data_IF_535148646028
#
_entry.id   IF_535148646028
#
_cell.length_a   1.000
_cell.length_b   1.000
_cell.length_c   1.000
_cell.angle_alpha   90.00
_cell.angle_beta   90.00
_cell.angle_gamma   90.00
#
_symmetry.space_group_name_H-M   'P 1'
#
loop_
_entity.id
_entity.type
_entity.pdbx_description
1 polymer ?
#
# COMPACT_ATOMS: atom_id res chain seq x y z
N UNK A 1 -33.40 7.07 4.84
CA UNK A 1 -33.01 6.76 6.71
C UNK A 1 -32.05 5.96 6.41
N UNK A 2 -32.68 4.63 6.45
CA UNK A 2 -31.44 3.44 6.63
C UNK A 2 -30.26 3.51 5.42
N UNK A 3 -30.58 3.43 3.85
CA UNK A 3 -29.63 3.56 3.31
C UNK A 3 -28.29 5.20 3.54
N UNK A 4 -28.98 6.12 3.82
CA UNK A 4 -28.13 7.02 4.11
C UNK A 4 -27.32 7.14 5.44
N UNK A 5 -27.74 6.02 6.22
CA UNK A 5 -27.23 6.20 7.49
C UNK A 5 -25.79 4.82 7.11
N UNK A 6 -26.05 3.75 5.87
CA UNK A 6 -24.86 3.15 5.50
C UNK A 6 -24.00 4.05 4.43
N UNK A 7 -24.47 4.87 3.90
CA UNK A 7 -23.58 5.83 3.10
C UNK A 7 -22.92 6.55 4.05
N UNK A 8 -23.50 6.65 4.96
CA UNK A 8 -22.87 7.65 6.30
C UNK A 8 -20.95 7.28 7.22
N UNK A 9 -22.22 5.64 7.23
CA UNK A 9 -21.11 4.82 8.03
C UNK A 9 -19.71 4.18 7.01
N UNK A 10 -20.06 3.96 6.11
CA UNK A 10 -19.14 3.78 5.04
C UNK A 10 -17.93 4.79 4.69
N UNK A 11 -18.51 6.05 4.91
CA UNK A 11 -17.80 6.73 4.59
C UNK A 11 -16.81 7.23 5.99
N UNK A 12 -17.68 7.22 6.74
CA UNK A 12 -17.01 7.15 8.10
C UNK A 12 -15.58 6.16 8.03
N UNK A 13 -15.73 4.87 7.45
CA UNK A 13 -14.82 3.72 7.79
C UNK A 13 -13.43 4.34 6.70
N UNK A 14 -14.24 4.97 5.60
CA UNK A 14 -12.99 5.08 4.89
C UNK A 14 -11.77 6.51 5.17
N UNK A 15 -12.46 7.63 5.79
CA UNK A 15 -12.11 8.47 6.87
C UNK A 15 -11.05 8.14 7.69
N UNK A 16 -11.97 7.09 8.50
CA UNK A 16 -10.91 6.17 9.76
C UNK A 16 -9.65 5.74 8.79
N UNK A 17 -9.71 4.93 7.81
CA UNK A 17 -8.72 4.12 7.02
C UNK A 17 -7.39 5.23 6.88
N UNK A 18 -7.79 6.51 6.76
CA UNK A 18 -6.82 7.63 5.94
C UNK A 18 -6.12 7.73 7.02
N UNK A 19 -6.67 7.54 8.70
CA UNK A 19 -5.58 7.89 9.46
C UNK A 19 -4.84 7.22 9.67
N UNK A 20 -5.11 5.50 9.65
CA UNK A 20 -4.91 4.69 9.70
C UNK A 20 -3.57 4.57 9.15
N UNK A 21 -3.68 4.65 8.02
CA UNK A 21 -2.34 5.11 7.00
C UNK A 21 -1.03 5.89 6.84
N UNK A 22 -1.90 7.08 7.52
CA UNK A 22 -0.94 8.04 8.45
C UNK A 22 -0.43 7.78 9.67
N UNK A 23 -0.98 7.31 10.76
CA UNK A 23 -0.45 7.08 11.84
C UNK A 23 0.50 5.64 12.01
N UNK A 24 0.84 4.62 10.30
CA UNK A 24 1.05 3.42 10.26
C UNK A 24 2.64 4.00 9.60
N UNK A 25 2.58 5.23 8.55
CA UNK A 25 3.58 6.11 8.26
C UNK A 25 4.40 6.35 9.15
N UNK A 26 3.71 7.56 10.56
CA UNK A 26 4.36 7.79 11.54
C UNK A 26 5.07 6.68 11.99
N UNK A 27 5.26 5.60 12.62
CA UNK A 27 4.86 4.56 13.51
C UNK A 27 6.10 3.66 12.71
N UNK A 28 6.54 3.83 11.14
CA UNK A 28 7.22 3.41 10.81
C UNK A 28 8.99 4.20 10.56
N UNK A 29 8.68 5.46 10.41
CA UNK A 29 9.47 6.46 10.49
C UNK A 29 10.14 6.35 11.96
N UNK A 30 9.32 6.43 13.13
CA UNK A 30 9.73 5.98 14.54
C UNK A 30 10.66 4.82 14.83
N UNK A 31 10.16 3.73 13.74
CA UNK A 31 10.82 2.22 13.93
C UNK A 31 12.01 2.87 13.25
N UNK A 32 12.22 2.88 12.26
CA UNK A 32 13.72 3.17 11.49
C UNK A 32 14.28 4.08 12.21
N UNK A 33 13.87 5.53 12.93
CA UNK A 33 14.94 6.42 13.86
C UNK A 33 15.53 5.18 14.73
N UNK A 34 15.23 4.40 15.46
CA UNK A 34 15.01 3.65 16.89
C UNK A 34 15.77 2.89 16.54
N UNK A 35 16.05 2.33 15.51
CA UNK A 35 16.62 1.22 14.47
C UNK A 35 15.82 -0.43 14.90
N UNK A 36 14.55 -0.32 15.08
CA UNK A 36 13.46 -1.63 15.44
C UNK A 36 13.35 -2.10 14.03
N UNK A 37 14.04 -3.47 13.53
CA UNK A 37 13.71 -4.56 12.46
C UNK A 37 12.42 -4.66 12.34
N UNK A 38 12.21 -5.04 13.78
CA UNK A 38 10.70 -5.84 13.90
C UNK A 38 9.56 -4.91 14.29
N UNK A 39 9.73 -3.91 14.41
CA UNK A 39 9.01 -2.36 14.29
C UNK A 39 8.46 -1.76 12.88
N UNK A 40 9.83 -1.97 12.19
CA UNK A 40 9.89 -1.35 10.59
C UNK A 40 9.09 -2.40 10.44
N UNK A 41 9.59 -3.94 10.24
CA UNK A 41 8.24 -5.18 9.62
C UNK A 41 6.98 -4.85 9.65
N UNK A 42 6.51 -4.64 11.17
CA UNK A 42 5.20 -4.50 11.39
C UNK A 42 4.32 -2.95 10.74
N UNK A 43 5.12 -1.96 10.72
CA UNK A 43 4.66 -1.03 10.08
C UNK A 43 4.26 -0.89 8.69
N UNK A 44 5.29 -1.35 7.67
CA UNK A 44 5.49 -1.74 6.55
C UNK A 44 4.13 -3.01 6.12
N UNK A 45 4.01 -3.96 6.99
CA UNK A 45 2.84 -4.72 6.59
C UNK A 45 1.86 -4.06 6.98
N UNK A 46 1.28 -3.48 8.03
CA UNK A 46 0.87 -2.16 8.36
C UNK A 46 -0.31 -1.34 7.32
N UNK A 47 1.13 -0.63 6.57
CA UNK A 47 0.46 -0.24 5.35
C UNK A 47 0.37 -0.82 3.99
N UNK A 48 0.88 -2.07 4.08
CA UNK A 48 0.26 -3.08 3.05
C UNK A 48 -0.94 -3.05 3.32
N UNK A 49 -1.61 -3.42 4.50
CA UNK A 49 -2.92 -4.08 4.80
C UNK A 49 -3.92 -3.09 4.98
N UNK A 50 -3.80 -1.97 5.08
CA UNK A 50 -4.24 -0.58 5.11
C UNK A 50 -4.89 -0.24 3.61
N UNK A 51 -3.69 0.39 2.70
CA UNK A 51 -3.93 0.09 1.49
C UNK A 51 -4.82 -0.64 0.63
N UNK A 52 -4.65 -2.06 0.63
CA UNK A 52 -5.79 -2.97 0.31
C UNK A 52 -6.70 -2.86 0.97
N UNK A 53 -7.28 -2.68 1.83
CA UNK A 53 -8.73 -2.29 2.61
C UNK A 53 -9.45 -1.32 2.23
N UNK A 54 -8.14 -0.24 2.16
CA UNK A 54 -9.20 1.01 1.39
C UNK A 54 -9.33 1.40 -0.10
N UNK A 55 -8.32 0.54 -0.84
CA UNK A 55 -8.52 0.24 -1.97
C UNK A 55 -10.04 -0.74 -2.12
N UNK A 56 -10.24 -1.51 -1.22
CA UNK A 56 -11.42 -2.58 -1.42
C UNK A 56 -12.80 -1.55 -1.41
N UNK A 57 -12.12 -0.96 -0.15
CA UNK A 57 -13.83 0.18 0.54
C UNK A 57 -13.96 1.47 -0.29
N UNK A 58 -12.95 1.45 -1.74
CA UNK A 58 -13.20 2.46 -2.76
C UNK A 58 -14.28 2.05 -3.74
N UNK A 59 -13.99 0.56 -3.61
CA UNK A 59 -14.93 -0.06 -4.94
C UNK A 59 -13.97 -0.99 -5.81
N UNK A 60 -12.53 -1.09 -5.57
CA UNK A 60 -11.65 -1.60 -6.08
C UNK A 60 -10.85 -2.81 -5.56
N UNK A 61 -11.20 -4.19 -6.47
CA UNK A 61 -10.97 -5.42 -5.72
C UNK A 61 -9.55 -5.45 -5.89
N UNK A 62 -9.29 -6.39 -5.07
CA UNK A 62 -7.69 -6.87 -4.94
C UNK A 62 -6.68 -7.18 -5.76
N UNK A 63 -7.62 -8.06 -7.08
CA UNK A 63 -6.42 -8.08 -7.98
C UNK A 63 -6.43 -6.88 -9.04
N UNK A 64 -7.60 -5.98 -9.21
CA UNK A 64 -7.11 -4.83 -10.09
C UNK A 64 -5.92 -3.77 -9.26
N UNK A 65 -6.08 -4.18 -7.95
CA UNK A 65 -4.85 -3.35 -7.21
C UNK A 65 -4.21 -3.65 -7.68
N UNK A 66 -3.98 -5.32 -7.72
CA UNK A 66 -2.12 -5.85 -7.81
C UNK A 66 -1.78 -6.14 -9.30
N UNK A 67 -3.24 -5.97 -10.32
CA UNK A 67 -2.45 -5.67 -11.33
C UNK A 67 -1.84 -4.00 -11.68
N UNK A 68 -2.75 -3.09 -11.20
CA UNK A 68 -2.16 -1.59 -10.70
C UNK A 68 -0.86 -1.16 -10.73
N UNK A 69 -0.34 -2.35 -9.78
CA UNK A 69 0.88 -2.45 -9.42
C UNK A 69 1.60 -2.76 -10.47
N UNK A 70 1.60 -3.99 -10.49
CA UNK A 70 2.33 -4.72 -11.90
C UNK A 70 2.58 -4.02 -13.17
N UNK A 71 1.55 -3.06 -13.39
CA UNK A 71 1.41 -2.17 -14.41
C UNK A 71 2.23 -1.23 -14.44
N UNK A 72 2.30 -0.34 -12.64
CA UNK A 72 3.25 0.61 -12.50
C UNK A 72 4.44 0.40 -12.79
N UNK A 73 4.90 -0.69 -12.42
CA UNK A 73 6.45 -1.39 -12.12
C UNK A 73 7.26 -1.31 -13.28
N UNK A 74 5.94 -2.34 -14.59
CA UNK A 74 6.40 -1.95 -15.58
C UNK A 74 6.95 -0.79 -16.40
N UNK A 75 6.20 -0.25 -16.46
CA UNK A 75 6.29 1.30 -16.63
C UNK A 75 7.26 2.36 -16.03
N UNK A 76 7.94 1.93 -14.84
CA UNK A 76 8.52 2.62 -14.21
C UNK A 76 10.04 2.40 -14.80
N UNK A 77 10.12 0.89 -15.02
CA UNK A 77 11.30 0.32 -15.67
C UNK A 77 11.54 0.72 -16.90
N UNK A 78 10.16 0.73 -17.80
CA UNK A 78 10.90 0.89 -19.31
C UNK A 78 10.91 2.72 -19.30
N UNK A 79 10.77 3.66 -18.06
CA UNK A 79 10.63 4.88 -18.17
C UNK A 79 12.31 5.42 -17.82
N UNK A 80 13.63 3.68 -17.25
CA UNK A 80 14.91 4.18 -17.03
C UNK A 80 14.43 5.09 -15.20
N UNK A 81 13.96 4.32 -15.15
CA UNK A 81 13.72 5.11 -13.68
C UNK A 81 14.83 4.57 -12.55
N UNK A 82 15.65 5.41 -11.74
CA UNK A 82 17.00 5.32 -11.12
C UNK A 82 16.83 3.91 -10.08
N UNK A 83 15.75 3.77 -9.45
CA UNK A 83 15.57 2.22 -9.21
C UNK A 83 15.93 1.29 -10.07
N UNK A 84 15.39 1.12 -11.32
CA UNK A 84 15.74 0.14 -11.89
C UNK A 84 17.58 0.16 -12.35
N UNK A 85 17.53 1.39 -13.03
CA UNK A 85 18.70 1.44 -13.60
C UNK A 85 20.32 1.49 -12.89
N UNK A 86 19.84 1.93 -10.94
CA UNK A 86 20.47 1.75 -10.08
C UNK A 86 21.07 0.28 -9.60
N UNK A 87 19.86 -0.03 -9.31
CA UNK A 87 19.72 -0.96 -8.20
C UNK A 87 18.97 -2.63 -8.49
N UNK A 88 18.10 -2.11 -10.01
CA UNK A 88 17.10 -3.26 -9.68
C UNK A 88 16.19 -3.68 -9.49
N UNK A 89 15.78 -2.57 -8.44
CA UNK A 89 14.30 -3.17 -7.15
C UNK A 89 13.35 -3.32 -7.77
N UNK A 90 13.06 -2.40 -9.13
CA UNK A 90 11.78 -3.13 -9.84
C UNK A 90 11.93 -4.34 -10.36
N UNK A 91 12.77 -4.40 -10.89
CA UNK A 91 12.93 -6.20 -11.42
C UNK A 91 12.63 -7.04 -10.64
N UNK A 92 13.55 -6.92 -9.42
CA UNK A 92 13.33 -7.99 -8.61
C UNK A 92 11.93 -8.23 -7.66
N UNK A 93 11.46 -6.70 -7.44
CA UNK A 93 9.36 -6.89 -6.78
C UNK A 93 8.62 -7.40 -7.72
N UNK A 94 9.21 -7.07 -9.55
CA UNK A 94 8.06 -7.52 -10.63
C UNK A 94 8.44 -8.75 -10.01
N UNK A 95 9.67 -9.50 -9.89
CA UNK A 95 9.87 -11.36 -10.12
C UNK A 95 9.01 -12.03 -8.66
N UNK A 96 9.36 -11.30 -7.84
CA UNK A 96 8.51 -11.60 -6.31
C UNK A 96 7.01 -11.59 -6.14
N UNK A 97 6.72 -10.67 -7.26
CA UNK A 97 5.03 -10.46 -7.30
C UNK A 97 4.54 -11.87 -7.93
N UNK A 98 5.23 -11.93 -9.04
CA UNK A 98 5.26 -13.04 -10.15
C UNK A 98 4.88 -14.50 -9.48
N UNK A 99 5.56 -14.65 -8.44
CA UNK A 99 5.91 -15.78 -7.63
C UNK A 99 4.93 -16.10 -7.01
N UNK A 100 4.39 -15.33 -6.41
CA UNK A 100 2.99 -15.42 -5.52
C UNK A 100 1.91 -16.40 -6.25
#
# INVERSE_FOLDING_TARGET
>A
MERDLDVATRARMIEWLKTEVVDQTSRLFKAMWDGSTSRVVDGLAGLIASTYILGRRLGIPYRDLDKAISDKLAKLKQEGHQLEDQYQDLTELSEHIRKR
#
